data_IF_932681113122
#
_entry.id   IF_932681113122
#
_cell.length_a   1.000
_cell.length_b   1.000
_cell.length_c   1.000
_cell.angle_alpha   90.00
_cell.angle_beta   90.00
_cell.angle_gamma   90.00
#
_symmetry.space_group_name_H-M   'P 1'
#
loop_
_entity.id
_entity.type
_entity.pdbx_description
1 polymer ?
#
# COMPACT_ATOMS: atom_id res chain seq x y z
N UNK A 1 -4.94 -16.78 -16.79
CA UNK A 1 -5.13 -16.66 -15.44
C UNK A 1 -3.55 -16.91 -14.33
N UNK A 2 -2.46 -16.33 -13.86
CA UNK A 2 -1.21 -16.33 -14.12
C UNK A 2 -1.08 -16.53 -12.44
N UNK A 3 -0.30 -17.83 -11.87
CA UNK A 3 0.17 -17.76 -11.10
C UNK A 3 1.24 -17.06 -10.48
N UNK A 4 1.19 -16.22 -9.08
CA UNK A 4 2.78 -15.58 -9.11
C UNK A 4 2.83 -16.49 -7.41
N UNK A 5 4.17 -16.60 -7.50
CA UNK A 5 5.08 -17.09 -6.00
C UNK A 5 5.76 -16.42 -5.38
N UNK A 6 6.42 -15.30 -6.05
CA UNK A 6 7.45 -14.85 -5.21
C UNK A 6 7.14 -12.64 -5.82
N UNK A 7 7.69 -12.42 -4.91
CA UNK A 7 7.24 -10.80 -5.22
C UNK A 7 8.70 -10.44 -4.96
N UNK A 8 8.82 -9.38 -5.76
CA UNK A 8 10.73 -8.96 -6.15
C UNK A 8 10.15 -7.28 -6.01
N UNK A 9 11.24 -6.58 -6.35
CA UNK A 9 11.51 -5.31 -6.10
C UNK A 9 11.03 -4.65 -7.32
N UNK A 10 11.74 -5.83 -8.78
CA UNK A 10 11.13 -5.51 -10.06
C UNK A 10 9.61 -5.57 -10.45
N UNK A 11 9.03 -6.51 -9.53
CA UNK A 11 7.66 -6.93 -9.92
C UNK A 11 6.65 -5.56 -9.25
N UNK A 12 7.02 -5.04 -8.17
CA UNK A 12 6.19 -3.53 -6.80
C UNK A 12 6.32 -2.57 -8.35
N UNK A 13 7.79 -2.20 -8.87
CA UNK A 13 7.67 -1.00 -9.74
C UNK A 13 6.87 -1.46 -11.16
N UNK A 14 6.80 -2.64 -11.85
CA UNK A 14 6.29 -3.13 -12.59
C UNK A 14 4.50 -3.04 -12.65
N UNK A 15 4.04 -3.28 -11.20
CA UNK A 15 2.89 -3.17 -10.74
C UNK A 15 2.48 -2.01 -10.85
N UNK A 16 3.68 -0.94 -9.90
CA UNK A 16 3.00 1.03 -9.54
C UNK A 16 3.12 1.24 -11.01
N UNK A 17 3.93 1.12 -12.05
CA UNK A 17 3.57 2.06 -13.46
C UNK A 17 2.25 1.14 -14.27
N UNK A 18 1.80 -0.07 -14.22
CA UNK A 18 0.65 -0.82 -14.88
C UNK A 18 -0.34 0.35 -14.50
N UNK A 19 -0.47 0.46 -13.12
CA UNK A 19 -1.80 0.71 -12.29
C UNK A 19 -1.42 2.30 -12.20
N UNK A 20 -0.27 3.17 -12.18
CA UNK A 20 -0.71 4.63 -12.16
C UNK A 20 -1.27 4.95 -13.93
N UNK A 21 -0.76 4.17 -15.34
CA UNK A 21 -1.63 4.29 -16.16
C UNK A 21 -3.20 3.39 -16.52
N UNK A 22 -3.55 2.61 -15.61
CA UNK A 22 -4.81 2.57 -15.43
C UNK A 22 -6.06 3.57 -14.80
N UNK A 23 -5.38 3.92 -13.89
CA UNK A 23 -5.71 5.21 -12.28
C UNK A 23 -6.35 6.57 -13.74
N UNK A 24 -4.74 6.57 -14.23
CA UNK A 24 -5.15 7.94 -14.96
C UNK A 24 -6.23 7.36 -15.90
N UNK A 25 -6.74 6.63 -16.77
CA UNK A 25 -7.56 6.26 -17.75
C UNK A 25 -8.57 6.00 -17.06
N UNK A 26 -8.93 4.93 -16.12
CA UNK A 26 -10.45 5.53 -15.30
C UNK A 26 -10.78 6.99 -14.69
N UNK A 27 -10.05 7.63 -14.62
CA UNK A 27 -10.31 8.88 -13.99
C UNK A 27 -11.02 10.33 -15.50
N UNK A 28 -10.11 9.94 -16.07
CA UNK A 28 -10.59 10.15 -17.71
C UNK A 28 -12.16 9.63 -18.46
N UNK A 29 -12.37 8.11 -17.57
CA UNK A 29 -13.51 7.80 -18.05
C UNK A 29 -13.35 6.42 -19.34
N UNK A 30 -12.11 6.75 -19.32
CA UNK A 30 -11.28 5.60 -20.86
C UNK A 30 -11.34 3.80 -20.34
N UNK A 31 -12.48 3.90 -19.87
CA UNK A 31 -12.75 2.04 -19.50
C UNK A 31 -12.11 1.25 -20.26
N UNK A 32 -11.98 1.35 -21.49
CA UNK A 32 -10.96 0.73 -22.86
C UNK A 32 -9.99 0.51 -22.41
N UNK A 33 -9.42 1.68 -22.65
CA UNK A 33 -7.96 1.91 -22.77
C UNK A 33 -7.57 1.71 -21.52
N UNK A 34 -8.29 1.87 -20.15
CA UNK A 34 -8.01 1.36 -18.98
C UNK A 34 -7.23 0.21 -18.77
N UNK A 35 -8.49 -0.85 -19.40
CA UNK A 35 -8.71 -2.63 -19.57
C UNK A 35 -7.49 -2.82 -20.08
N UNK A 36 -7.02 -2.55 -21.19
CA UNK A 36 -5.87 -2.27 -22.56
C UNK A 36 -4.95 -2.40 -21.56
N UNK A 37 -4.61 -1.33 -20.78
CA UNK A 37 -3.20 -0.95 -19.54
C UNK A 37 -3.49 -2.27 -18.70
N UNK A 38 -4.06 -2.41 -18.25
CA UNK A 38 -4.20 -3.68 -16.80
C UNK A 38 -4.13 -5.19 -17.70
N UNK A 39 -4.23 -5.32 -18.79
CA UNK A 39 -3.83 -6.43 -19.22
C UNK A 39 -2.36 -6.93 -19.15
N UNK A 40 -1.40 -6.75 -19.03
CA UNK A 40 0.01 -7.26 -18.48
C UNK A 40 0.00 -7.44 -16.97
N UNK A 41 -0.81 -7.58 -16.15
CA UNK A 41 -1.22 -7.73 -14.49
C UNK A 41 -2.65 -8.43 -14.99
N UNK A 42 -3.26 -8.88 -16.00
CA UNK A 42 -4.64 -8.97 -15.35
C UNK A 42 -4.94 -10.66 -15.02
N UNK A 43 -5.67 -10.97 -13.96
CA UNK A 43 -5.73 -12.15 -13.34
C UNK A 43 -4.84 -12.94 -12.71
N UNK A 44 -3.50 -11.98 -12.45
CA UNK A 44 -2.79 -12.68 -11.73
C UNK A 44 -3.40 -12.87 -10.41
N UNK A 45 -2.77 -14.13 -9.39
CA UNK A 45 -3.19 -14.47 -8.06
C UNK A 45 -1.74 -14.97 -7.24
N UNK A 46 -1.87 -13.78 -5.91
CA UNK A 46 -1.00 -14.17 -5.23
C UNK A 46 -1.28 -16.05 -4.83
N UNK A 47 -0.25 -16.80 -4.63
CA UNK A 47 -0.06 -17.99 -4.61
C UNK A 47 1.01 -18.72 -4.05
N UNK A 48 2.16 -17.76 -3.39
CA UNK A 48 3.39 -17.44 -3.09
C UNK A 48 2.87 -17.34 -1.58
N UNK A 49 4.38 -17.58 -0.90
CA UNK A 49 4.51 -17.78 0.84
C UNK A 49 5.41 -16.55 1.07
N UNK A 50 5.37 -15.75 1.79
CA UNK A 50 6.49 -14.88 2.32
C UNK A 50 7.23 -15.53 3.72
N UNK A 51 8.76 -15.39 3.17
CA UNK A 51 9.96 -16.01 4.26
C UNK A 51 9.91 -14.65 5.27
N UNK A 52 9.67 -15.29 6.60
CA UNK A 52 10.34 -14.16 7.58
C UNK A 52 11.86 -14.18 7.61
N UNK A 53 12.64 -12.38 7.89
CA UNK A 53 13.69 -12.09 7.99
C UNK A 53 13.95 -13.16 9.67
N UNK A 54 13.37 -13.01 10.52
CA UNK A 54 14.01 -13.55 12.04
C UNK A 54 12.62 -15.01 12.22
N UNK A 55 13.13 -15.76 12.79
CA UNK A 55 12.57 -16.37 13.40
C UNK A 55 11.22 -15.69 14.77
N UNK A 56 10.21 -15.84 15.17
CA UNK A 56 9.38 -15.09 16.44
C UNK A 56 10.41 -15.51 17.41
N UNK A 57 10.70 -14.65 18.43
CA UNK A 57 11.20 -14.70 19.78
C UNK A 57 9.98 -15.49 20.56
N UNK A 58 10.35 -16.72 21.14
CA UNK A 58 9.39 -17.31 21.76
C UNK A 58 9.21 -16.53 23.19
N UNK A 59 8.21 -16.56 23.45
CA UNK A 59 7.53 -16.07 24.98
C UNK A 59 7.45 -14.33 24.80
N UNK A 60 7.56 -13.41 23.57
CA UNK A 60 6.98 -12.51 23.90
C UNK A 60 5.06 -12.35 23.79
N UNK A 61 4.56 -11.87 24.77
CA UNK A 61 2.97 -11.62 25.13
C UNK A 61 2.23 -10.83 23.67
N UNK A 62 1.29 -11.80 23.63
CA UNK A 62 0.79 -11.18 22.39
C UNK A 62 0.11 -10.02 22.49
N UNK A 63 1.08 -8.98 21.87
CA UNK A 63 0.63 -7.60 22.33
C UNK A 63 -0.84 -7.00 21.80
N UNK A 64 -1.96 -6.41 22.76
CA UNK A 64 -3.32 -6.15 22.44
C UNK A 64 -2.28 -4.48 20.99
N UNK A 65 -2.56 -5.45 19.64
CA UNK A 65 -2.43 -4.41 18.43
C UNK A 65 -3.68 -3.27 18.83
N UNK A 66 -3.22 -2.12 19.18
CA UNK A 66 -3.75 -0.56 19.18
C UNK A 66 -3.32 -0.80 17.26
N UNK A 67 -4.32 -1.44 16.71
CA UNK A 67 -4.60 -0.90 15.47
C UNK A 67 -4.24 0.64 15.00
N UNK A 68 -3.15 1.18 14.16
CA UNK A 68 -3.20 2.46 13.87
C UNK A 68 -3.94 2.92 12.98
N UNK A 69 -4.79 4.17 13.61
CA UNK A 69 -5.86 5.20 12.91
C UNK A 69 -5.67 5.02 11.27
N UNK A 70 -7.13 4.86 10.78
CA UNK A 70 -6.64 5.38 8.96
C UNK A 70 -5.98 6.57 9.18
N UNK A 71 -6.86 7.48 9.98
CA UNK A 71 -6.36 9.03 9.44
C UNK A 71 -4.69 8.74 9.91
N UNK A 72 -3.69 8.48 10.86
CA UNK A 72 -2.67 8.44 11.17
C UNK A 72 -2.43 7.77 9.78
N UNK A 73 -2.87 6.45 9.73
CA UNK A 73 -1.68 5.87 8.26
C UNK A 73 -2.01 6.57 7.22
N UNK A 74 -2.53 7.27 6.73
CA UNK A 74 -2.71 8.46 5.34
C UNK A 74 -1.48 9.35 5.81
N UNK A 75 -1.20 10.35 7.22
CA UNK A 75 -0.20 11.17 7.69
C UNK A 75 0.89 10.59 7.33
N UNK A 76 1.41 9.28 7.72
CA UNK A 76 2.47 8.20 7.67
C UNK A 76 2.88 8.29 5.89
N UNK A 77 1.70 7.63 5.57
CA UNK A 77 2.31 7.40 3.83
C UNK A 77 2.19 8.74 3.11
N UNK A 78 1.38 9.88 3.64
CA UNK A 78 1.73 11.42 2.69
C UNK A 78 3.02 11.80 3.09
N UNK A 79 3.80 11.85 4.47
CA UNK A 79 4.96 11.98 4.84
C UNK A 79 5.91 11.24 4.32
N UNK A 80 5.52 9.74 4.09
CA UNK A 80 6.69 9.01 3.56
C UNK A 80 6.78 9.14 1.17
N UNK A 81 6.24 10.28 1.26
CA UNK A 81 5.80 9.83 -0.26
C UNK A 81 5.47 8.62 -0.98
N UNK A 82 4.84 8.07 -0.25
CA UNK A 82 3.76 6.60 -0.51
C UNK A 82 5.21 6.28 -0.99
N UNK A 83 6.20 5.70 -0.34
CA UNK A 83 7.08 5.04 -0.63
C UNK A 83 7.28 4.18 0.61
N UNK A 84 7.71 2.74 0.52
CA UNK A 84 8.16 2.04 1.67
C UNK A 84 9.98 1.94 1.91
N UNK A 85 9.46 2.76 2.96
CA UNK A 85 10.91 3.20 3.44
C UNK A 85 11.90 2.28 3.48
N UNK A 86 11.88 0.76 3.74
CA UNK A 86 12.72 0.07 3.48
C UNK A 86 13.49 -0.45 2.59
N UNK A 87 12.70 -0.54 1.75
CA UNK A 87 12.76 -0.92 0.09
C UNK A 87 13.07 0.36 -1.15
N UNK A 88 12.29 1.35 -0.69
CA UNK A 88 12.36 2.27 -1.77
C UNK A 88 11.44 2.42 -2.67
N UNK A 89 10.66 1.39 -3.13
CA UNK A 89 9.60 0.85 -4.13
C UNK A 89 8.63 2.06 -3.59
N UNK A 90 7.81 2.06 -4.90
CA UNK A 90 6.65 2.78 -5.06
C UNK A 90 5.21 2.09 -4.15
N UNK A 91 4.57 2.78 -3.28
CA UNK A 91 3.04 2.56 -2.53
C UNK A 91 2.02 2.82 -3.43
N UNK A 92 1.37 1.71 -3.03
CA UNK A 92 -0.48 2.54 -4.03
C UNK A 92 -1.07 2.30 -2.35
N UNK A 93 -1.50 2.89 -1.90
CA UNK A 93 -2.72 2.78 -0.71
C UNK A 93 -3.51 1.81 -1.26
N UNK A 94 -4.21 1.14 0.36
CA UNK A 94 -5.12 0.03 -0.43
C UNK A 94 -6.73 0.61 -0.46
N UNK A 95 -7.10 1.75 -0.24
CA UNK A 95 -8.11 2.02 -0.94
C UNK A 95 -8.60 2.63 -2.22
N UNK A 96 -6.87 3.12 -2.92
CA UNK A 96 -6.63 3.70 -4.01
C UNK A 96 -7.12 1.58 -5.17
N UNK A 97 -6.14 1.00 -4.43
CA UNK A 97 -6.05 -0.23 -5.23
C UNK A 97 -7.75 -1.36 -5.22
N UNK A 98 -8.32 -0.49 -4.32
CA UNK A 98 -9.78 -1.32 -3.65
C UNK A 98 -10.70 -0.35 -5.43
N UNK A 99 -10.24 0.72 -5.05
CA UNK A 99 -11.06 1.74 -6.36
C UNK A 99 -11.30 1.30 -7.32
N UNK A 100 -9.61 0.69 -8.05
CA UNK A 100 -9.25 -0.35 -8.91
C UNK A 100 -10.15 -1.25 -9.31
N UNK A 101 -9.96 -2.20 -8.37
CA UNK A 101 -11.31 -3.58 -8.12
C UNK A 101 -12.40 -3.22 -7.72
N UNK A 102 -13.04 -2.24 -7.54
CA UNK A 102 -14.46 -1.91 -7.95
C UNK A 102 -14.49 -1.85 -9.54
N UNK A 103 -13.94 -1.32 -10.14
CA UNK A 103 -14.10 -1.20 -11.75
C UNK A 103 -14.08 -2.80 -12.43
N UNK A 104 -12.81 -3.14 -12.17
CA UNK A 104 -11.93 -4.60 -12.81
C UNK A 104 -12.05 -5.90 -11.51
N UNK A 105 -13.10 -6.08 -11.08
CA UNK A 105 -12.72 -6.93 -9.80
C UNK A 105 -12.54 -8.61 -10.38
N UNK A 106 -12.62 -9.00 -11.34
CA UNK A 106 -12.38 -9.91 -12.15
C UNK A 106 -10.78 -10.20 -12.65
N UNK A 107 -10.32 -9.15 -12.83
CA UNK A 107 -8.97 -8.84 -13.70
C UNK A 107 -8.33 -8.55 -12.35
N UNK A 108 -8.49 -7.63 -11.60
CA UNK A 108 -7.88 -7.06 -10.77
C UNK A 108 -8.41 -7.38 -9.14
N UNK A 109 -8.37 -8.61 -8.75
CA UNK A 109 -9.05 -9.23 -7.33
C UNK A 109 -8.61 -8.82 -6.22
N UNK A 110 -9.74 -8.04 -5.23
CA UNK A 110 -9.77 -7.83 -4.00
C UNK A 110 -10.14 -9.41 -3.29
N UNK A 111 -9.14 -9.41 -1.96
CA UNK A 111 -10.51 -10.25 -0.74
C UNK A 111 -9.56 -9.83 0.22
N UNK A 112 -10.23 -9.16 1.20
CA UNK A 112 -10.39 -8.05 2.86
C UNK A 112 -9.36 -9.41 3.37
N UNK A 113 -9.08 -10.37 3.32
CA UNK A 113 -8.39 -11.36 4.57
C UNK A 113 -7.22 -11.35 3.49
N UNK A 114 -6.82 -11.35 2.19
CA UNK A 114 -5.85 -11.39 1.71
C UNK A 114 -5.96 -13.12 1.26
N UNK A 115 -7.02 -13.80 1.30
CA UNK A 115 -6.81 -15.48 0.86
C UNK A 115 -6.12 -15.81 -0.32
N UNK A 116 -5.38 -16.89 -0.08
CA UNK A 116 -4.29 -17.38 -1.21
C UNK A 116 -5.11 -17.68 -2.41
N UNK A 117 -4.53 -17.49 -3.77
CA UNK A 117 -5.43 -17.58 -4.37
C UNK A 117 -6.68 -16.78 -5.22
N UNK A 118 -6.90 -15.77 -4.29
CA UNK A 118 -8.10 -14.90 -4.35
C UNK A 118 -7.75 -13.49 -4.19
N UNK A 119 -6.52 -12.90 -4.12
CA UNK A 119 -6.18 -11.70 -4.43
C UNK A 119 -4.71 -11.74 -5.22
N UNK A 120 -5.30 -10.32 -6.12
CA UNK A 120 -3.95 -9.79 -6.84
C UNK A 120 -2.77 -9.51 -6.11
N UNK A 121 -1.59 -9.70 -6.63
CA UNK A 121 -0.35 -9.71 -5.62
C UNK A 121 0.03 -8.61 -5.88
N UNK A 122 -0.54 -7.30 -6.55
CA UNK A 122 -0.18 -6.11 -6.29
C UNK A 122 -0.72 -5.49 -5.00
N UNK A 123 -1.96 -6.12 -4.18
CA UNK A 123 -2.13 -5.71 -2.86
C UNK A 123 -1.05 -6.15 -1.79
N UNK A 124 -0.32 -7.06 -2.46
CA UNK A 124 1.19 -7.85 -1.16
C UNK A 124 2.32 -6.50 -1.77
N UNK A 125 2.05 -6.20 -2.79
CA UNK A 125 3.36 -5.80 -3.21
C UNK A 125 3.28 -4.03 -3.16
N UNK A 126 2.44 -3.32 -3.18
CA UNK A 126 1.79 -2.47 -3.19
C UNK A 126 1.11 -1.51 -2.27
N UNK A 127 0.53 -2.44 -1.82
CA UNK A 127 -0.55 -1.64 -0.08
C UNK A 127 0.40 -1.33 0.71
N UNK A 128 0.45 -0.01 1.33
CA UNK A 128 1.63 0.34 2.49
C UNK A 128 0.80 -0.22 3.81
N UNK A 129 1.71 -0.50 4.49
CA UNK A 129 1.50 -0.43 5.70
C UNK A 129 1.82 0.32 7.08
N UNK A 130 1.15 0.80 7.92
CA UNK A 130 1.99 1.90 9.11
C UNK A 130 2.53 1.20 9.87
N UNK A 131 3.72 0.93 10.21
CA UNK A 131 4.43 0.16 11.04
C UNK A 131 5.36 0.89 12.11
N UNK A 132 5.32 0.19 13.50
CA UNK A 132 6.64 1.35 14.23
C UNK A 132 7.84 1.16 14.06
N UNK A 133 8.65 2.22 13.88
CA UNK A 133 9.92 2.43 13.53
C UNK A 133 10.92 1.58 14.96
N UNK A 134 10.55 2.37 16.12
CA UNK A 134 10.85 1.38 17.27
C UNK A 134 9.66 0.78 17.19
N UNK A 135 9.86 -0.38 17.53
CA UNK A 135 8.92 -1.88 17.73
C UNK A 135 8.05 -1.17 19.08
N UNK A 136 6.87 -1.79 18.90
CA UNK A 136 5.90 -0.91 20.35
C UNK A 136 6.58 -2.51 21.71
N UNK A 137 7.21 -3.23 21.25
CA UNK A 137 7.80 -3.84 22.18
C UNK A 137 9.24 -3.23 22.82
N UNK A 138 9.65 -2.60 22.37
CA UNK A 138 10.95 -1.60 23.10
C UNK A 138 10.32 -0.35 23.07
N UNK A 139 9.05 0.09 23.90
CA UNK A 139 8.30 1.67 23.62
C UNK A 139 8.15 2.51 23.04
N UNK A 140 7.96 1.61 22.01
CA UNK A 140 7.54 2.99 20.52
C UNK A 140 6.37 3.43 20.94
N UNK A 141 5.74 4.34 20.28
CA UNK A 141 4.57 5.28 20.45
C UNK A 141 3.83 4.86 19.09
N UNK A 142 2.57 5.38 19.46
CA UNK A 142 1.51 5.57 17.95
C UNK A 142 1.69 6.99 17.48
N UNK A 143 2.86 8.10 17.56
CA UNK A 143 2.78 9.26 17.28
C UNK A 143 3.22 9.06 15.84
N UNK A 144 2.73 10.12 14.51
CA UNK A 144 3.24 9.51 13.24
C UNK A 144 5.07 9.70 12.82
N UNK A 145 5.10 10.48 14.39
CA UNK A 145 7.33 10.49 14.12
C UNK A 145 8.16 9.28 14.05
N UNK A 146 7.08 8.21 15.23
CA UNK A 146 7.29 6.91 15.56
C UNK A 146 6.49 5.88 14.37
N UNK A 147 6.17 6.16 13.16
CA UNK A 147 5.41 5.12 12.36
C UNK A 147 5.96 5.61 11.08
N UNK A 148 5.83 4.51 9.98
CA UNK A 148 6.93 4.43 8.90
C UNK A 148 6.19 3.91 7.79
N UNK A 149 6.35 3.88 6.45
CA UNK A 149 5.07 3.16 5.36
C UNK A 149 5.94 1.95 4.87
N UNK A 150 5.92 0.85 5.04
CA UNK A 150 6.00 -0.36 4.66
C UNK A 150 5.09 -0.85 3.89
N UNK A 151 5.80 -1.83 2.63
CA UNK A 151 4.60 -2.66 1.77
C UNK A 151 4.48 -3.56 2.78
N UNK A 152 3.22 -4.21 2.23
CA UNK A 152 2.19 -5.25 3.32
C UNK A 152 3.38 -6.37 2.93
N UNK A 153 4.40 -6.98 2.01
CA UNK A 153 5.58 -8.00 2.00
C UNK A 153 6.50 -7.50 3.23
N UNK A 154 6.91 -6.36 2.88
CA UNK A 154 8.11 -5.92 3.79
C UNK A 154 7.92 -5.81 5.13
N UNK A 155 6.78 -5.13 5.27
CA UNK A 155 5.98 -5.26 6.81
C UNK A 155 5.66 -6.97 7.69
N UNK A 156 5.46 -7.87 6.48
CA UNK A 156 5.31 -9.02 7.08
C UNK A 156 6.32 -10.29 7.13
N UNK A 157 6.98 -9.85 6.10
CA UNK A 157 8.47 -10.88 6.01
C UNK A 157 9.34 -9.75 7.58
N UNK A 158 9.47 -8.35 8.29
CA UNK A 158 9.85 -8.12 8.88
C UNK A 158 9.56 -8.70 10.44
N UNK A 159 7.99 -8.87 10.40
CA UNK A 159 7.12 -9.44 11.43
C UNK A 159 7.82 -8.48 12.44
N UNK A 160 7.96 -8.95 14.22
CA UNK A 160 8.04 -8.40 14.89
C UNK A 160 9.72 -7.62 14.85
N UNK A 161 10.63 -7.84 14.38
CA UNK A 161 11.52 -7.41 14.19
C UNK A 161 11.99 -6.36 13.67
N UNK A 162 12.84 -5.19 14.46
CA UNK A 162 13.03 -3.61 14.27
C UNK A 162 13.52 -3.63 13.23
N UNK A 163 13.35 -2.64 12.38
CA UNK A 163 13.23 -2.36 10.80
C UNK A 163 14.88 -2.24 10.93
N UNK A 164 15.78 -1.65 11.80
CA UNK A 164 17.59 -1.31 11.85
C UNK A 164 18.03 -2.64 11.55
N UNK A 165 16.95 -4.33 11.99
CA UNK A 165 17.35 -5.32 12.34
C UNK A 165 17.32 -6.30 10.46
N UNK A 166 16.20 -5.64 10.06
CA UNK A 166 16.72 -6.21 9.04
C UNK A 166 17.66 -5.92 7.51
N UNK A 167 17.87 -6.90 6.28
CA UNK A 167 19.10 -6.88 5.67
C UNK A 167 19.10 -5.53 4.86
N UNK A 168 20.43 -5.31 4.53
CA UNK A 168 20.46 -4.23 4.14
C UNK A 168 19.78 -3.79 2.60
N UNK A 169 18.59 -3.37 2.21
CA UNK A 169 18.63 -3.17 0.35
C UNK A 169 18.92 -1.85 -0.28
N UNK A 170 19.75 -1.81 -1.80
CA UNK A 170 19.96 -0.81 -2.08
C UNK A 170 18.44 -0.12 -2.39
N UNK A 171 18.36 0.92 -2.59
CA UNK A 171 17.50 1.83 -2.66
C UNK A 171 18.28 2.79 -4.08
N UNK A 172 17.36 2.54 -5.30
CA UNK A 172 17.41 2.67 -6.16
C UNK A 172 17.26 4.73 -5.77
N UNK A 173 17.83 5.57 -6.72
CA UNK A 173 17.40 6.99 -7.01
C UNK A 173 16.59 6.78 -7.61
N UNK A 174 15.62 7.41 -6.70
CA UNK A 174 13.79 7.89 -7.24
C UNK A 174 13.15 8.82 -7.63
N UNK A 175 12.46 9.47 -8.39
CA UNK A 175 11.58 10.57 -8.67
C UNK A 175 10.68 10.99 -7.48
N UNK A 176 11.01 12.15 -7.44
CA UNK A 176 10.18 12.93 -5.81
C UNK A 176 8.88 12.85 -6.05
N UNK A 177 8.41 12.59 -7.02
CA UNK A 177 6.96 13.11 -7.72
C UNK A 177 6.37 12.11 -7.77
N UNK A 178 6.20 11.02 -6.65
CA UNK A 178 5.19 9.74 -6.25
C UNK A 178 4.14 10.57 -5.24
N UNK A 179 2.92 9.95 -5.80
CA UNK A 179 2.07 10.96 -4.52
C UNK A 179 1.06 9.73 -4.15
N UNK A 180 1.19 8.25 -4.87
CA UNK A 180 0.23 7.09 -4.17
C UNK A 180 -0.56 6.66 -4.95
N UNK A 181 -0.88 7.64 -6.16
CA UNK A 181 -2.10 7.92 -6.86
C UNK A 181 -2.94 8.51 -6.61
N UNK A 182 -2.89 9.35 -5.33
CA UNK A 182 -4.15 10.11 -4.78
C UNK A 182 -4.35 11.05 -5.14
N UNK A 183 -4.40 11.69 -6.09
CA UNK A 183 -4.43 12.44 -6.91
C UNK A 183 -5.43 12.39 -8.09
N UNK A 184 -5.40 11.23 -8.65
CA UNK A 184 -6.32 10.86 -9.39
C UNK A 184 -7.71 9.78 -9.09
N UNK A 185 -6.91 9.16 -7.28
CA UNK A 185 -8.27 8.26 -6.64
C UNK A 185 -9.98 8.90 -6.72
N UNK A 186 -10.37 10.26 -6.62
CA UNK A 186 -11.44 10.53 -6.94
C UNK A 186 -12.08 10.31 -8.16
N UNK A 187 -11.72 10.35 -8.94
CA UNK A 187 -11.32 9.98 -10.50
C UNK A 187 -12.00 8.70 -11.03
N UNK A 188 -11.11 7.82 -9.82
CA UNK A 188 -11.25 6.21 -9.60
C UNK A 188 -12.17 5.75 -9.59
N UNK A 189 -12.42 6.09 -8.00
CA UNK A 189 -14.02 6.06 -7.41
C UNK A 189 -15.03 6.38 -8.33
N UNK A 190 -15.30 7.81 -8.47
CA UNK A 190 -16.38 8.11 -8.92
C UNK A 190 -16.99 6.59 -10.66
N UNK A 191 -15.68 6.33 -11.22
CA UNK A 191 -15.81 5.42 -12.43
C UNK A 191 -16.20 3.99 -11.27
N UNK A 192 -15.60 3.23 -10.85
CA UNK A 192 -16.44 2.72 -10.22
C UNK A 192 -17.41 2.89 -9.85
N UNK A 193 -18.48 3.92 -9.20
CA UNK A 193 -19.56 3.91 -9.03
C UNK A 193 -20.24 4.20 -10.37
N UNK A 194 -19.74 4.39 -11.61
CA UNK A 194 -20.37 4.44 -12.97
C UNK A 194 -20.78 3.11 -13.59
N UNK A 195 -19.57 2.16 -13.68
CA UNK A 195 -19.28 1.23 -14.24
C UNK A 195 -18.65 -0.49 -13.32
N UNK A 196 -18.56 -0.17 -12.20
CA UNK A 196 -18.14 -0.94 -11.17
C UNK A 196 -18.86 -1.66 -10.71
N UNK A 197 -18.47 -2.67 -9.71
CA UNK A 197 -19.27 -3.37 -8.65
C UNK A 197 -18.24 -3.42 -7.36
N UNK A 198 -19.05 -2.35 -6.44
CA UNK A 198 -18.62 -2.01 -5.44
C UNK A 198 -18.88 -2.87 -4.29
N UNK A 199 -17.63 -3.73 -3.94
CA UNK A 199 -17.15 -4.55 -2.48
C UNK A 199 -16.83 -3.91 -1.44
N UNK A 200 -16.89 -2.67 -1.02
CA UNK A 200 -16.06 -1.87 -0.17
C UNK A 200 -17.44 -1.19 0.57
N UNK A 201 -17.62 -0.95 2.18
CA UNK A 201 -18.49 -0.26 2.72
C UNK A 201 -19.16 0.75 2.36
N UNK A 202 -20.25 1.25 2.01
CA UNK A 202 -20.60 3.07 2.18
C UNK A 202 -19.77 3.91 2.75
N UNK A 203 -19.31 4.87 1.81
CA UNK A 203 -18.39 5.98 2.56
C UNK A 203 -16.80 5.73 3.07
N UNK A 204 -16.65 4.23 2.49
CA UNK A 204 -15.36 3.83 2.62
C UNK A 204 -14.19 4.69 1.78
N UNK A 205 -14.69 4.72 0.54
CA UNK A 205 -13.60 5.83 -0.21
C UNK A 205 -13.51 7.08 0.23
N UNK A 206 -14.88 7.98 0.30
CA UNK A 206 -15.42 9.13 1.08
C UNK A 206 -14.12 9.49 2.08
N UNK A 207 -14.54 8.51 2.97
CA UNK A 207 -13.78 8.62 4.26
C UNK A 207 -12.29 8.84 4.25
N UNK A 208 -10.85 7.86 3.35
CA UNK A 208 -10.08 7.92 2.74
C UNK A 208 -9.27 9.10 1.69
N UNK A 209 -10.48 9.41 1.05
CA UNK A 209 -10.19 11.36 0.28
C UNK A 209 -9.90 11.92 1.30
N UNK A 210 -10.91 12.14 2.24
CA UNK A 210 -10.98 13.04 3.33
C UNK A 210 -9.63 13.07 3.61
N UNK A 211 -9.01 12.01 4.40
CA UNK A 211 -7.81 11.43 4.87
C UNK A 211 -6.76 12.20 4.62
N UNK A 212 -6.47 11.82 3.35
CA UNK A 212 -5.58 12.22 2.02
C UNK A 212 -5.49 13.80 1.81
N UNK A 213 -6.57 14.37 1.73
CA UNK A 213 -6.94 15.41 1.26
C UNK A 213 -6.10 16.62 2.93
N UNK A 214 -6.91 16.16 4.26
CA UNK A 214 -6.39 16.62 5.00
C UNK A 214 -4.66 16.37 5.40
N UNK A 215 -4.44 15.52 5.06
CA UNK A 215 -2.87 15.13 5.22
C UNK A 215 -2.34 16.30 3.99
N UNK A 216 -2.24 16.35 3.37
CA UNK A 216 -1.93 17.46 1.96
C UNK A 216 -1.63 18.47 2.70
N UNK A 217 -2.78 19.07 2.83
CA UNK A 217 -3.45 20.14 3.30
C UNK A 217 -2.04 20.94 4.92
N UNK A 218 -1.52 19.70 5.34
CA UNK A 218 -0.70 19.76 6.87
C UNK A 218 0.82 20.47 6.41
N UNK A 219 1.04 21.74 6.53
CA UNK A 219 2.30 22.58 6.77
C UNK A 219 3.42 21.43 6.87
N UNK A 220 4.30 21.47 6.36
CA UNK A 220 5.82 20.72 7.21
C UNK A 220 5.79 21.24 8.15
N UNK A 221 6.09 20.02 9.22
CA UNK A 221 6.53 21.14 10.49
C UNK A 221 7.95 20.24 10.00
N UNK A 222 9.10 21.02 10.41
CA UNK A 222 10.33 20.72 10.05
C UNK A 222 10.31 19.62 11.71
N UNK A 223 10.56 18.66 11.21
CA UNK A 223 11.64 17.43 12.05
C UNK A 223 12.79 18.16 12.69
N UNK A 224 12.55 18.50 13.53
CA UNK A 224 13.84 19.60 14.60
C UNK A 224 14.93 18.47 14.67
N UNK A 225 15.98 19.23 14.11
CA UNK A 225 17.25 18.77 14.32
C UNK A 225 17.66 18.91 15.96
N UNK A 226 17.86 17.66 15.87
CA UNK A 226 18.49 18.11 17.55
C UNK A 226 19.69 18.35 17.22
N UNK A 227 20.57 19.18 18.59
CA UNK A 227 22.01 19.77 18.71
C UNK A 227 22.62 18.99 18.51
#
# INVERSE_FOLDING_TARGET
MTEVLELSATATERYATVLAGVASRLADRDFIAAEAQLQPIAGERWVGSLRLYASPVAGVPKRLGRSVADRVKAEVFAKDSFRCTYCGGRAVPRCVLVAISDVFPELFSYHPNFARGKIHPAFWALAPEADHVIAHSSGGTNEPSNLTTLHTTCNTRKSSTARSALPPVVIGNHDAAWDGLTAVYPGVVAAGEEHGVRHSSLGYHARWMKYFSDAASRPDVPVGGLP
#
